data_IF_547347077452
#
_entry.id   IF_547347077452
#
_cell.length_a   1.000
_cell.length_b   1.000
_cell.length_c   1.000
_cell.angle_alpha   90.00
_cell.angle_beta   90.00
_cell.angle_gamma   90.00
#
_symmetry.space_group_name_H-M   'P 1'
#
loop_
_entity.id
_entity.type
_entity.pdbx_description
1 polymer ?
#
# COMPACT_ATOMS: atom_id res chain seq x y z
N UNK A 1 -0.65 15.94 7.95
CA UNK A 1 -0.97 15.16 6.49
C UNK A 1 1.21 14.53 6.80
N UNK A 2 0.44 13.58 7.73
CA UNK A 2 1.65 13.28 8.39
C UNK A 2 1.31 11.58 9.08
N UNK A 3 1.03 10.82 8.59
CA UNK A 3 -0.11 9.76 9.50
C UNK A 3 0.81 8.33 8.95
N UNK A 4 1.64 8.05 8.18
CA UNK A 4 2.39 7.03 7.24
C UNK A 4 3.53 7.44 7.17
N UNK A 5 4.28 6.74 6.82
CA UNK A 5 5.85 6.60 6.45
C UNK A 5 6.27 5.92 5.06
N UNK A 6 6.49 5.95 4.07
CA UNK A 6 6.55 5.00 2.90
C UNK A 6 8.17 4.45 3.42
N UNK A 7 8.61 2.98 3.24
CA UNK A 7 9.88 2.59 2.95
C UNK A 7 10.48 2.82 1.55
N UNK A 8 11.67 2.86 1.67
CA UNK A 8 12.33 2.96 0.08
C UNK A 8 11.82 1.98 -0.72
N UNK A 9 11.49 1.23 -0.25
CA UNK A 9 11.36 -0.24 -1.14
C UNK A 9 9.71 -0.09 -1.52
N UNK A 10 9.00 0.27 -0.86
CA UNK A 10 7.38 0.64 -0.98
C UNK A 10 7.01 1.92 -2.26
N UNK A 11 8.31 2.95 -2.11
CA UNK A 11 8.21 3.97 -2.51
C UNK A 11 8.58 3.66 -3.97
N UNK A 12 10.02 2.33 -4.40
CA UNK A 12 10.13 1.87 -5.43
C UNK A 12 8.64 0.99 -5.91
N UNK A 13 8.10 0.19 -5.30
CA UNK A 13 6.67 -0.58 -5.60
C UNK A 13 6.03 0.21 -6.68
N UNK A 14 5.69 1.22 -6.11
CA UNK A 14 4.86 2.38 -6.34
C UNK A 14 5.28 2.77 -7.75
N UNK A 15 6.35 3.45 -7.73
CA UNK A 15 6.84 3.70 -9.69
C UNK A 15 6.45 2.19 -10.17
N UNK A 16 7.51 1.77 -9.97
CA UNK A 16 7.83 0.43 -10.85
C UNK A 16 6.16 -0.09 -11.33
N UNK A 17 5.00 0.02 -10.63
CA UNK A 17 3.44 -0.43 -10.55
C UNK A 17 3.13 0.59 -11.84
N UNK A 18 3.58 1.87 -11.61
CA UNK A 18 2.72 2.95 -12.32
C UNK A 18 3.57 2.65 -14.13
N UNK A 19 5.05 2.43 -13.53
CA UNK A 19 5.85 2.11 -15.28
C UNK A 19 5.21 1.39 -15.75
N UNK A 20 4.95 -0.06 -15.24
CA UNK A 20 4.52 -1.32 -15.69
C UNK A 20 3.39 -0.79 -16.57
N UNK A 21 2.25 -0.29 -15.86
CA UNK A 21 0.98 -0.18 -16.12
C UNK A 21 1.03 1.13 -17.02
N UNK A 22 1.98 1.79 -17.29
CA UNK A 22 1.68 2.61 -18.74
C UNK A 22 2.42 1.98 -19.90
N UNK A 23 3.33 1.52 -19.49
CA UNK A 23 4.30 0.97 -21.05
C UNK A 23 3.05 -0.47 -21.12
N UNK A 24 2.46 -1.03 -20.31
CA UNK A 24 1.38 -2.19 -20.79
C UNK A 24 -0.18 -2.20 -21.13
N UNK A 25 -0.59 -0.99 -20.14
CA UNK A 25 -2.00 -0.49 -20.69
C UNK A 25 -2.54 0.85 -21.00
N UNK A 26 -0.97 1.61 -20.59
CA UNK A 26 -1.41 3.22 -21.31
C UNK A 26 -1.71 4.07 -20.48
N UNK A 27 -1.16 5.25 -20.10
CA UNK A 27 -1.07 6.19 -18.75
C UNK A 27 -2.46 6.26 -18.23
N UNK A 28 -3.71 5.87 -18.59
CA UNK A 28 -4.87 6.40 -18.44
C UNK A 28 -5.31 5.46 -17.46
N UNK A 29 -5.39 4.42 -17.93
CA UNK A 29 -5.48 3.17 -17.03
C UNK A 29 -4.52 2.75 -15.96
N UNK A 30 -2.89 3.04 -16.21
CA UNK A 30 -2.31 2.99 -14.75
C UNK A 30 -2.54 3.74 -14.04
N UNK A 31 -2.93 5.29 -14.12
CA UNK A 31 -3.50 6.49 -13.79
C UNK A 31 -4.57 5.72 -12.88
N UNK A 32 -5.79 5.75 -13.27
CA UNK A 32 -6.52 5.40 -12.26
C UNK A 32 -6.72 3.64 -11.77
N UNK A 33 -5.67 3.09 -11.68
CA UNK A 33 -5.07 2.16 -11.05
C UNK A 33 -4.14 2.31 -9.91
N UNK A 34 -3.67 3.18 -10.09
CA UNK A 34 -2.49 3.86 -8.99
C UNK A 34 -3.31 4.81 -7.83
N UNK A 35 -3.96 5.20 -8.29
CA UNK A 35 -4.99 6.36 -8.02
C UNK A 35 -5.95 5.49 -6.58
N UNK A 36 -6.23 4.70 -7.17
CA UNK A 36 -7.11 3.44 -6.66
C UNK A 36 -6.10 2.87 -5.70
N UNK A 37 -5.15 2.15 -5.72
CA UNK A 37 -4.03 1.41 -4.70
C UNK A 37 -3.95 2.65 -4.00
N UNK A 38 -3.40 4.01 -3.76
CA UNK A 38 -3.25 5.00 -2.86
C UNK A 38 -4.33 5.26 -2.22
N UNK A 39 -5.79 5.11 -2.74
CA UNK A 39 -7.23 5.32 -2.11
C UNK A 39 -7.33 4.37 -0.44
N UNK A 40 -5.93 2.92 -0.47
CA UNK A 40 -6.39 1.99 0.53
C UNK A 40 -6.07 2.74 1.75
N UNK A 41 -4.70 3.76 1.48
CA UNK A 41 -3.70 4.28 2.66
C UNK A 41 -4.58 5.08 3.56
N UNK A 42 -5.37 5.68 3.28
CA UNK A 42 -6.16 6.78 4.18
C UNK A 42 -6.91 5.78 4.97
N UNK A 43 -7.72 4.40 4.78
CA UNK A 43 -8.01 3.55 5.62
C UNK A 43 -7.25 2.65 6.13
N UNK A 44 -6.25 2.50 5.95
CA UNK A 44 -4.96 1.72 6.98
C UNK A 44 -4.93 2.77 8.12
N UNK A 45 -4.58 4.15 7.94
CA UNK A 45 -4.47 5.00 8.67
C UNK A 45 -5.63 5.26 9.52
N UNK A 46 -6.69 5.31 8.95
CA UNK A 46 -7.65 5.74 9.85
C UNK A 46 -8.67 4.32 10.91
N UNK A 47 -8.40 3.17 10.79
CA UNK A 47 -8.28 1.94 11.06
C UNK A 47 -8.21 0.78 10.39
N UNK A 48 -6.78 0.60 11.77
CA UNK A 48 -5.26 -0.38 11.06
C UNK A 48 -5.90 -1.80 11.69
N UNK A 49 -6.46 -1.64 12.74
CA UNK A 49 -7.14 -3.05 12.96
C UNK A 49 -8.46 -3.77 12.63
N UNK A 50 -8.98 -3.06 11.58
CA UNK A 50 -9.97 -3.91 10.54
C UNK A 50 -8.93 -4.67 9.39
N UNK A 51 -7.71 -4.42 9.80
CA UNK A 51 -6.85 -5.35 8.33
C UNK A 51 -6.22 -6.74 9.07
N UNK A 52 -6.06 -7.58 8.58
CA UNK A 52 -5.71 -9.16 8.99
C UNK A 52 -4.56 -8.61 9.64
N UNK A 53 -4.00 -9.19 10.53
CA UNK A 53 -2.33 -9.01 11.05
C UNK A 53 -2.02 -10.09 10.51
N UNK A 54 -1.03 -10.62 9.71
CA UNK A 54 -0.08 -11.40 9.59
C UNK A 54 1.10 -11.90 10.28
N UNK A 55 0.93 -12.35 11.69
CA UNK A 55 2.08 -12.15 12.86
C UNK A 55 2.49 -13.35 12.58
N UNK A 56 1.92 -14.69 11.72
CA UNK A 56 2.56 -16.04 11.43
C UNK A 56 3.97 -15.58 10.21
N UNK A 57 3.52 -14.88 9.47
CA UNK A 57 4.65 -14.17 8.83
C UNK A 57 5.67 -13.89 8.89
N UNK A 58 5.43 -12.78 9.27
CA UNK A 58 6.33 -11.49 10.10
C UNK A 58 5.33 -10.74 11.75
N UNK A 59 6.15 -10.90 12.91
CA UNK A 59 5.50 -10.46 14.07
C UNK A 59 5.53 -8.77 13.74
N UNK A 60 4.31 -8.33 14.60
CA UNK A 60 4.09 -6.92 13.74
C UNK A 60 3.04 -6.13 12.50
N UNK A 61 2.79 -7.23 11.67
CA UNK A 61 2.52 -6.63 10.42
C UNK A 61 1.62 -6.85 10.24
N UNK A 62 0.35 -6.05 9.26
CA UNK A 62 -0.47 -6.41 9.05
C UNK A 62 -0.76 -6.13 6.95
N UNK A 63 -1.61 -6.59 6.80
CA UNK A 63 -1.70 -6.77 5.27
C UNK A 63 -3.33 -6.50 4.54
N UNK A 64 -3.28 -5.49 4.13
CA UNK A 64 -4.43 -5.01 3.09
C UNK A 64 -4.17 -5.54 1.42
N UNK A 65 -5.17 -5.26 0.84
CA UNK A 65 -5.35 -6.16 -0.29
C UNK A 65 -6.13 -4.90 -1.19
N UNK A 66 -5.54 -4.56 -2.41
CA UNK A 66 -6.19 -3.82 -3.50
C UNK A 66 -5.88 -4.70 -4.62
N UNK A 67 -6.97 -4.99 -5.12
CA UNK A 67 -7.13 -6.18 -6.47
C UNK A 67 -6.62 -7.22 -5.97
N UNK A 68 -4.96 -7.28 -7.10
CA UNK A 68 -4.12 -8.56 -7.35
C UNK A 68 -3.09 -7.98 -6.14
N UNK A 69 -2.81 -6.68 -5.21
CA UNK A 69 -1.43 -6.40 -4.75
C UNK A 69 -1.93 -6.53 -3.33
N UNK A 70 -1.03 -6.60 -2.50
CA UNK A 70 -0.82 -6.70 -1.14
C UNK A 70 -0.17 -5.48 -0.89
N UNK A 71 -0.34 -4.74 0.40
CA UNK A 71 -0.02 -3.65 1.08
C UNK A 71 0.03 -4.24 2.26
N UNK A 72 1.44 -4.56 2.42
CA UNK A 72 2.29 -4.47 3.85
C UNK A 72 2.48 -3.28 4.80
N UNK A 73 2.08 -3.41 5.75
CA UNK A 73 1.96 -2.29 7.11
C UNK A 73 2.70 -2.47 8.23
N UNK A 74 2.76 -2.12 9.19
CA UNK A 74 3.24 -1.90 10.48
C UNK A 74 2.88 -1.20 11.14
N UNK A 75 2.12 -0.67 12.40
CA UNK A 75 1.65 0.38 13.74
C UNK A 75 3.07 0.55 14.16
N UNK A 76 3.53 1.57 13.65
CA UNK A 76 4.33 1.90 14.76
C UNK A 76 3.56 2.75 16.31
N UNK A 77 3.90 2.39 17.34
CA UNK A 77 3.18 2.52 18.91
C UNK A 77 3.79 3.98 18.70
N UNK A 78 3.62 5.66 18.63
CA UNK A 78 4.15 6.60 19.59
C UNK A 78 4.51 6.10 20.74
N UNK A 79 5.54 6.29 21.46
CA UNK A 79 5.83 5.94 23.03
C UNK A 79 5.77 7.41 23.85
#
# INVERSE_FOLDING_TARGET
MSNYRLTLAAEIDLADILEYGEAHFGTSAALEFYEGLLSVFPKIVDNPAQFARIDEVRKGYCRAIYQTYYIYFIERKTS
#
